data_IF_969318865803
#
_entry.id   IF_969318865803
#
_cell.length_a   1.000
_cell.length_b   1.000
_cell.length_c   1.000
_cell.angle_alpha   90.00
_cell.angle_beta   90.00
_cell.angle_gamma   90.00
#
_symmetry.space_group_name_H-M   'P 1'
#
loop_
_entity.id
_entity.type
_entity.pdbx_description
1 polymer ?
#
# COMPACT_ATOMS: atom_id res chain seq x y z
N UNK A 1 -13.27 -25.68 0.07
CA UNK A 1 -13.00 -24.47 -0.95
C UNK A 1 -11.72 -24.85 -1.89
N UNK A 2 -11.24 -24.46 -2.91
CA UNK A 2 -10.14 -24.11 -3.77
C UNK A 2 -9.41 -23.52 -4.10
N UNK A 3 -8.98 -22.67 -2.66
CA UNK A 3 -8.02 -21.65 -2.35
C UNK A 3 -7.68 -20.79 -3.71
N UNK A 4 -8.62 -20.19 -4.28
CA UNK A 4 -8.56 -19.51 -5.67
C UNK A 4 -8.88 -17.97 -5.20
N UNK A 5 -7.79 -16.80 -5.49
CA UNK A 5 -8.15 -15.59 -5.32
C UNK A 5 -8.91 -14.79 -6.78
N UNK A 6 -10.03 -14.66 -5.88
CA UNK A 6 -11.15 -13.97 -5.86
C UNK A 6 -11.60 -13.03 -5.65
N UNK A 7 -10.88 -11.63 -5.28
CA UNK A 7 -11.08 -10.35 -5.26
C UNK A 7 -9.42 -9.20 -5.19
N UNK A 8 -9.54 -8.74 -5.68
CA UNK A 8 -8.34 -7.35 -5.39
C UNK A 8 -9.10 -6.16 -5.18
N UNK A 9 -8.86 -5.11 -4.45
CA UNK A 9 -9.08 -3.43 -4.71
C UNK A 9 -8.08 -2.79 -5.99
N UNK A 10 -9.11 -1.88 -6.32
CA UNK A 10 -8.73 -1.27 -7.22
C UNK A 10 -7.70 0.37 -6.90
N UNK A 11 -6.16 -0.52 -6.81
CA UNK A 11 -5.16 0.75 -6.55
C UNK A 11 -5.14 1.15 -7.68
N UNK A 12 -4.68 2.48 -8.22
CA UNK A 12 -4.53 2.32 -9.26
C UNK A 12 -2.29 2.38 -9.14
N UNK A 13 -1.71 2.90 -7.85
CA UNK A 13 -0.28 2.48 -7.80
C UNK A 13 0.28 1.11 -6.56
N UNK A 14 0.17 -0.07 -7.08
CA UNK A 14 0.35 -0.97 -6.69
C UNK A 14 1.69 -1.29 -6.29
N UNK A 15 2.54 -1.94 -5.38
CA UNK A 15 3.74 -2.76 -4.74
C UNK A 15 3.72 -4.31 -5.68
N UNK A 16 2.32 -4.87 -5.83
CA UNK A 16 2.33 -5.70 -6.87
C UNK A 16 1.01 -5.71 -7.69
N UNK A 17 1.37 -5.35 -9.15
CA UNK A 17 0.41 -5.58 -9.88
C UNK A 17 -0.65 -6.42 -10.07
N UNK A 18 -1.63 -6.53 -10.34
CA UNK A 18 -2.99 -7.23 -10.12
C UNK A 18 -3.62 -6.84 -11.72
N UNK A 19 -4.20 -7.86 -11.96
CA UNK A 19 -5.02 -8.46 -13.53
C UNK A 19 -5.83 -9.29 -13.11
N UNK A 20 -6.70 -8.54 -13.93
CA UNK A 20 -8.25 -9.56 -13.89
C UNK A 20 -8.03 -10.94 -14.14
N UNK A 21 -6.94 -11.46 -15.40
CA UNK A 21 -6.82 -12.54 -15.55
C UNK A 21 -6.05 -13.26 -14.50
N UNK A 22 -6.14 -12.83 -12.78
CA UNK A 22 -5.26 -13.41 -12.46
C UNK A 22 -6.30 -13.85 -11.06
N UNK A 23 -7.93 -13.81 -11.15
CA UNK A 23 -9.23 -14.09 -10.53
C UNK A 23 -8.77 -15.59 -10.97
N UNK A 24 -9.46 -16.04 -9.92
CA UNK A 24 -9.68 -18.04 -10.20
C UNK A 24 -8.26 -18.52 -10.41
N UNK A 25 -7.25 -18.34 -10.10
CA UNK A 25 -5.97 -18.63 -10.31
C UNK A 25 -5.64 -19.23 -8.90
N UNK A 26 -5.03 -20.53 -8.71
CA UNK A 26 -4.44 -20.71 -7.13
C UNK A 26 -3.47 -20.44 -6.71
N UNK A 27 -3.16 -19.80 -5.63
CA UNK A 27 -2.12 -19.66 -4.92
C UNK A 27 -0.70 -19.73 -5.83
N UNK A 28 -0.60 -21.32 -6.06
CA UNK A 28 0.68 -21.29 -6.77
C UNK A 28 0.98 -21.08 -8.67
N UNK A 29 -0.05 -20.59 -9.03
CA UNK A 29 -0.22 -20.65 -10.28
C UNK A 29 -0.05 -18.97 -10.27
N UNK A 30 -0.36 -18.10 -8.77
CA UNK A 30 0.09 -16.67 -8.77
C UNK A 30 1.57 -16.50 -8.37
N UNK A 31 2.01 -17.60 -7.52
CA UNK A 31 3.58 -17.51 -7.18
C UNK A 31 4.26 -18.69 -7.30
N UNK A 32 4.87 -19.11 -8.31
CA UNK A 32 5.69 -20.15 -8.54
C UNK A 32 6.62 -20.43 -7.53
N UNK A 33 6.99 -21.61 -7.44
CA UNK A 33 8.32 -21.96 -6.58
C UNK A 33 7.91 -21.79 -5.22
N UNK A 34 8.98 -21.44 -4.60
CA UNK A 34 9.13 -21.13 -2.99
C UNK A 34 8.13 -20.43 -2.35
N UNK A 35 8.08 -19.15 -3.11
CA UNK A 35 7.24 -18.27 -2.72
C UNK A 35 5.49 -18.76 -1.98
N UNK A 36 4.89 -19.42 -3.22
CA UNK A 36 3.70 -20.08 -3.30
C UNK A 36 3.48 -21.46 -2.19
N UNK A 37 4.51 -22.18 -2.22
CA UNK A 37 4.57 -22.90 -0.62
C UNK A 37 5.01 -22.29 0.50
N UNK A 38 5.62 -21.45 0.94
CA UNK A 38 5.22 -20.30 1.91
C UNK A 38 4.01 -19.91 1.97
N UNK A 39 3.32 -19.45 0.60
CA UNK A 39 2.15 -18.60 1.28
C UNK A 39 1.09 -19.90 1.32
N UNK A 40 0.85 -21.17 0.80
CA UNK A 40 -0.03 -22.55 0.86
C UNK A 40 0.38 -22.66 2.52
N UNK A 41 1.31 -22.61 3.02
CA UNK A 41 1.60 -23.13 4.72
C UNK A 41 1.18 -22.11 5.43
N UNK A 42 1.24 -20.54 4.97
CA UNK A 42 0.34 -19.45 6.01
C UNK A 42 -1.18 -20.35 5.92
N UNK A 43 -1.41 -20.03 4.35
CA UNK A 43 -3.17 -20.29 4.22
C UNK A 43 -3.68 -21.91 5.30
N UNK A 44 -3.40 -22.90 5.05
CA UNK A 44 -3.33 -24.14 5.59
C UNK A 44 -3.06 -24.06 7.40
N UNK A 45 -2.49 -23.36 8.09
CA UNK A 45 -2.06 -22.78 9.73
C UNK A 45 -3.43 -21.94 9.86
N UNK A 46 -3.86 -21.30 9.12
CA UNK A 46 -5.66 -20.39 9.03
C UNK A 46 -6.32 -21.66 9.04
N UNK A 47 -6.28 -22.84 7.94
CA UNK A 47 -7.50 -23.22 8.11
C UNK A 47 -7.61 -24.07 9.01
N UNK A 48 -6.32 -24.94 9.64
CA UNK A 48 -6.27 -26.12 10.57
C UNK A 48 -6.67 -25.15 12.07
N UNK A 49 -6.71 -23.72 12.45
CA UNK A 49 -7.03 -23.10 13.40
C UNK A 49 -6.15 -22.60 14.43
N UNK A 50 -4.39 -22.81 13.86
CA UNK A 50 -3.34 -22.96 14.30
C UNK A 50 -2.75 -21.13 14.89
N UNK A 51 -3.12 -20.24 13.90
CA UNK A 51 -3.36 -19.13 14.07
C UNK A 51 -4.26 -18.26 13.13
N UNK A 52 -4.56 -17.13 13.54
CA UNK A 52 -5.44 -16.13 12.61
C UNK A 52 -4.61 -14.70 12.00
N UNK A 53 -3.52 -14.59 12.14
CA UNK A 53 -2.36 -13.37 11.71
C UNK A 53 -1.21 -13.96 11.44
N UNK A 54 -0.76 -13.46 10.07
CA UNK A 54 0.62 -13.75 9.68
C UNK A 54 0.88 -12.64 9.35
N UNK A 55 2.26 -11.95 9.32
CA UNK A 55 3.10 -10.43 9.07
C UNK A 55 4.18 -11.02 8.69
N UNK A 56 4.72 -10.46 7.64
CA UNK A 56 5.70 -10.44 6.63
C UNK A 56 6.28 -8.92 6.48
N UNK A 57 6.94 -8.13 7.15
CA UNK A 57 8.04 -7.26 6.90
C UNK A 57 9.21 -7.65 5.94
N UNK A 58 9.20 -6.70 4.55
CA UNK A 58 10.34 -6.83 3.52
C UNK A 58 10.86 -5.42 3.30
N UNK A 59 11.91 -5.35 2.87
CA UNK A 59 12.25 -4.06 1.98
C UNK A 59 12.13 -4.76 0.58
N UNK A 60 11.45 -4.03 -0.04
CA UNK A 60 11.17 -3.84 -1.89
C UNK A 60 12.23 -3.01 -2.41
N UNK A 61 12.83 -2.70 -3.38
CA UNK A 61 13.17 -2.03 -3.97
C UNK A 61 13.32 -0.16 -3.15
N UNK A 62 14.04 -0.49 -2.19
CA UNK A 62 14.58 0.61 -1.05
C UNK A 62 13.08 0.80 -0.11
N UNK A 63 11.84 0.51 -0.71
CA UNK A 63 10.96 0.50 0.59
C UNK A 63 10.92 -0.15 1.58
N UNK A 64 10.13 0.20 2.38
CA UNK A 64 9.68 -0.67 3.67
C UNK A 64 7.89 -1.34 3.22
N UNK A 65 8.12 -2.34 2.41
CA UNK A 65 6.98 -3.18 2.73
C UNK A 65 6.35 -3.99 3.39
N UNK A 66 5.10 -3.71 4.09
CA UNK A 66 4.43 -4.07 5.46
C UNK A 66 3.39 -4.76 4.66
N UNK A 67 3.96 -6.48 4.44
CA UNK A 67 2.19 -6.85 3.81
C UNK A 67 1.86 -8.21 5.77
N UNK A 68 0.11 -8.41 5.14
CA UNK A 68 -0.30 -9.02 6.59
C UNK A 68 -1.35 -9.94 6.23
N UNK A 69 -1.97 -11.02 6.73
CA UNK A 69 -2.78 -11.95 5.72
C UNK A 69 -3.34 -12.08 7.11
N UNK A 70 -4.42 -12.54 7.00
CA UNK A 70 -5.93 -12.14 8.12
C UNK A 70 -6.76 -13.59 7.96
N UNK A 71 -7.00 -14.62 8.51
CA UNK A 71 -8.18 -15.66 8.50
C UNK A 71 -9.57 -15.18 8.33
N UNK A 72 -10.17 -15.15 7.00
CA UNK A 72 -11.51 -14.81 7.48
C UNK A 72 -12.02 -16.02 8.20
N UNK A 73 -13.23 -15.73 9.32
CA UNK A 73 -13.92 -16.78 9.50
C UNK A 73 -15.31 -15.94 10.02
N UNK A 74 -16.73 -16.78 9.77
CA UNK A 74 -17.95 -16.43 10.08
C UNK A 74 -18.29 -16.50 11.69
N UNK A 75 -19.40 -16.03 12.02
CA UNK A 75 -19.66 -16.11 13.81
C UNK A 75 -19.15 -16.95 14.46
N UNK A 76 -19.16 -18.43 13.62
CA UNK A 76 -19.10 -19.79 14.03
C UNK A 76 -17.63 -20.27 14.17
N UNK A 77 -17.02 -19.89 13.46
CA UNK A 77 -15.57 -19.48 13.84
C UNK A 77 -15.09 -20.51 12.47
N UNK A 78 -15.94 -20.75 11.56
CA UNK A 78 -15.60 -21.50 10.19
C UNK A 78 -14.74 -21.08 9.61
N UNK A 79 -13.86 -21.32 8.42
CA UNK A 79 -12.88 -20.49 8.26
C UNK A 79 -13.55 -20.14 6.64
N UNK A 80 -13.63 -19.04 5.96
CA UNK A 80 -14.66 -18.53 4.60
C UNK A 80 -13.07 -18.31 3.64
N UNK A 81 -11.81 -17.65 4.00
CA UNK A 81 -10.72 -17.32 3.64
C UNK A 81 -9.55 -16.87 3.77
N UNK A 82 -8.96 -16.25 3.44
CA UNK A 82 -7.85 -15.45 3.59
C UNK A 82 -7.74 -13.97 3.15
N UNK A 83 -7.76 -12.46 3.66
CA UNK A 83 -7.73 -11.66 3.33
C UNK A 83 -6.12 -11.15 3.27
N UNK A 84 -5.87 -10.84 2.41
CA UNK A 84 -4.20 -9.87 2.34
C UNK A 84 -4.14 -8.34 2.64
N UNK A 85 -3.25 -8.02 3.01
CA UNK A 85 -2.88 -6.35 3.13
C UNK A 85 -1.71 -6.19 2.39
N UNK A 86 -1.20 -5.66 1.67
CA UNK A 86 0.18 -4.71 1.65
C UNK A 86 0.26 -3.49 0.85
N UNK A 87 1.31 -2.74 1.51
CA UNK A 87 1.09 -1.57 1.68
C UNK A 87 2.79 -1.45 1.86
N UNK A 88 3.35 0.09 1.36
CA UNK A 88 4.94 0.56 2.34
C UNK A 88 4.44 1.23 3.40
N UNK A 89 5.06 1.52 4.77
CA UNK A 89 5.14 2.46 5.66
C UNK A 89 5.98 3.48 5.97
N UNK A 90 6.80 3.30 5.00
CA UNK A 90 8.09 4.89 5.03
C UNK A 90 7.49 6.28 5.40
N UNK A 91 6.03 6.26 4.72
CA UNK A 91 5.36 7.61 5.45
C UNK A 91 5.02 7.35 6.91
N UNK A 92 4.73 6.44 7.33
CA UNK A 92 4.63 5.75 9.11
C UNK A 92 6.14 6.28 9.83
N UNK A 93 6.87 5.42 9.15
CA UNK A 93 7.80 5.75 9.39
C UNK A 93 8.85 6.89 9.81
N UNK A 94 8.45 7.69 8.51
CA UNK A 94 9.22 9.02 8.38
C UNK A 94 8.45 10.23 9.57
N UNK A 95 7.04 10.06 9.87
CA UNK A 95 6.00 10.54 10.69
C UNK A 95 6.62 10.27 11.95
N UNK A 96 7.02 9.11 12.60
CA UNK A 96 7.16 8.70 13.35
C UNK A 96 8.62 8.90 14.19
N UNK A 97 9.46 9.02 13.08
CA UNK A 97 11.20 10.23 13.49
C UNK A 97 10.97 11.69 13.16
N UNK A 98 10.06 12.07 13.13
CA UNK A 98 9.48 13.50 13.33
C UNK A 98 8.68 13.98 14.41
N UNK A 99 8.15 12.70 15.52
CA UNK A 99 7.35 12.50 16.31
C UNK A 99 5.84 12.95 16.07
N UNK A 100 5.60 12.99 15.30
CA UNK A 100 4.02 13.14 14.93
C UNK A 100 3.25 12.07 16.32
N UNK A 101 3.81 11.30 17.02
CA UNK A 101 3.15 11.07 17.92
C UNK A 101 3.17 11.45 19.54
N UNK A 102 4.24 12.19 19.50
CA UNK A 102 5.20 12.71 20.83
C UNK A 102 3.97 14.21 21.40
N UNK A 103 2.98 14.24 20.90
CA UNK A 103 2.10 15.22 21.12
C UNK A 103 0.84 14.10 22.53
N UNK A 104 1.04 15.06 23.66
CA UNK A 104 0.36 14.92 24.40
C UNK A 104 -1.41 15.18 24.82
N UNK A 105 -2.37 14.19 23.80
CA UNK A 105 -3.41 14.39 23.82
C UNK A 105 -4.55 14.40 24.93
N UNK A 106 -3.80 14.09 26.08
CA UNK A 106 -4.34 14.87 27.76
C UNK A 106 -5.19 16.03 27.76
N UNK A 107 -4.22 17.08 26.93
CA UNK A 107 -4.30 18.68 27.62
C UNK A 107 -5.92 18.93 26.75
N UNK A 108 -6.40 18.26 25.54
CA UNK A 108 -7.65 18.66 24.88
C UNK A 108 -8.91 18.02 24.92
N UNK A 109 -9.31 17.49 26.05
CA UNK A 109 -10.60 16.45 26.13
C UNK A 109 -10.89 16.70 27.69
N UNK A 110 -10.67 17.84 28.43
CA UNK A 110 -11.26 18.48 29.52
C UNK A 110 -10.46 20.11 29.84
N UNK A 111 -10.93 20.94 28.93
CA UNK A 111 -11.08 22.31 29.38
C UNK A 111 -12.82 22.83 29.40
N UNK A 112 -13.09 22.95 30.91
CA UNK A 112 -14.36 23.08 31.33
C UNK A 112 -13.56 24.12 31.98
N UNK A 113 -13.90 25.83 32.08
CA UNK A 113 -12.92 27.01 32.00
C UNK A 113 -12.53 26.95 33.53
N UNK A 114 -11.23 27.23 33.87
CA UNK A 114 -10.64 28.39 34.96
C UNK A 114 -9.47 28.85 33.72
N UNK A 115 -9.12 29.71 33.79
CA UNK A 115 -7.91 30.84 33.27
C UNK A 115 -6.74 30.82 34.18
N UNK A 116 -5.74 30.84 33.52
CA UNK A 116 -4.45 30.96 33.63
C UNK A 116 -3.59 30.95 32.50
N UNK A 117 -3.10 31.66 31.75
CA UNK A 117 -1.56 31.61 30.83
C UNK A 117 -0.36 31.92 32.06
N UNK A 118 0.71 31.62 31.94
CA UNK A 118 1.84 31.89 30.24
C UNK A 118 2.90 30.46 29.79
N UNK A 119 3.00 30.65 28.46
CA UNK A 119 3.83 30.73 27.60
C UNK A 119 4.74 29.57 27.61
N UNK A 120 4.87 29.50 25.77
CA UNK A 120 5.92 29.12 25.27
C UNK A 120 5.54 29.24 24.13
N UNK A 121 6.51 29.84 22.66
CA UNK A 121 6.04 29.94 21.67
C UNK A 121 6.29 29.29 20.53
N UNK A 122 4.92 28.81 19.69
CA UNK A 122 5.43 28.09 18.51
C UNK A 122 5.68 28.74 17.21
N UNK A 123 6.83 28.16 16.50
CA UNK A 123 6.87 28.66 15.06
C UNK A 123 5.72 28.89 14.47
N UNK A 124 6.05 29.64 13.87
CA UNK A 124 4.41 29.80 12.23
C UNK A 124 5.32 28.91 11.26
N UNK A 125 4.26 28.50 10.75
CA UNK A 125 3.72 27.31 9.82
C UNK A 125 2.93 27.86 8.83
N UNK A 126 3.93 29.51 8.23
CA UNK A 126 2.90 30.15 7.11
C UNK A 126 3.10 30.27 5.53
N UNK A 127 2.50 28.63 5.12
CA UNK A 127 3.48 28.28 3.82
C UNK A 127 2.77 27.41 3.27
N UNK A 128 1.18 27.35 2.34
CA UNK A 128 0.32 26.53 1.63
C UNK A 128 -0.42 27.72 1.37
N UNK A 129 0.01 28.23 0.12
CA UNK A 129 -0.13 28.85 -0.92
C UNK A 129 -0.87 28.06 -1.59
N UNK A 130 -2.20 28.32 -2.24
CA UNK A 130 -3.17 28.11 -3.13
C UNK A 130 -2.53 28.18 -4.70
N UNK A 131 -2.21 27.50 -5.78
CA UNK A 131 -2.29 28.16 -6.85
C UNK A 131 -3.39 28.64 -7.35
N UNK A 132 -3.53 30.08 -8.19
CA UNK A 132 -4.38 30.85 -8.75
C UNK A 132 -4.20 30.13 -10.20
N UNK A 133 -5.24 30.12 -10.72
CA UNK A 133 -5.22 29.53 -12.01
C UNK A 133 -5.33 31.21 -12.65
N UNK A 134 -4.32 31.27 -14.06
CA UNK A 134 -4.39 31.74 -14.63
C UNK A 134 -4.15 31.15 -16.63
N UNK A 135 -5.38 31.52 -17.26
CA UNK A 135 -5.40 31.08 -18.13
C UNK A 135 -4.62 32.32 -19.38
N UNK A 136 -3.68 31.90 -20.38
CA UNK A 136 -3.02 33.01 -21.09
C UNK A 136 -2.38 31.66 -22.68
N UNK A 137 -3.00 31.94 -23.65
CA UNK A 137 -3.06 31.70 -25.18
C UNK A 137 -1.86 31.78 -25.80
N UNK A 138 -0.57 31.28 -26.19
CA UNK A 138 -0.04 31.59 -27.28
C UNK A 138 0.75 30.76 -27.92
N UNK A 139 -0.34 29.78 -29.41
CA UNK A 139 0.49 29.37 -30.30
C UNK A 139 1.61 28.88 -30.53
N UNK A 140 1.61 27.60 -30.93
CA UNK A 140 2.35 26.20 -31.98
C UNK A 140 3.32 26.67 -32.72
N UNK A 141 4.33 26.14 -33.28
CA UNK A 141 3.90 24.17 -33.74
C UNK A 141 5.06 23.59 -33.65
N UNK A 142 4.78 22.45 -33.90
CA UNK A 142 5.36 21.01 -34.10
C UNK A 142 6.58 20.97 -34.34
N UNK A 143 7.50 19.87 -34.00
CA UNK A 143 8.35 18.89 -34.87
C UNK A 143 8.02 17.74 -34.57
N UNK A 144 7.17 16.62 -35.42
CA UNK A 144 7.65 15.42 -35.54
C UNK A 144 8.91 14.88 -35.93
N UNK A 145 9.60 13.93 -35.62
CA UNK A 145 9.75 12.67 -36.56
C UNK A 145 10.38 11.46 -36.06
N UNK A 146 9.43 10.37 -35.47
CA UNK A 146 10.33 9.10 -35.75
C UNK A 146 11.84 8.72 -35.90
N UNK A 147 12.34 7.85 -35.44
CA UNK A 147 12.57 5.95 -35.95
C UNK A 147 12.42 5.01 -35.61
N UNK A 148 11.69 3.97 -35.20
CA UNK A 148 11.44 3.05 -35.22
C UNK A 148 12.78 1.56 -35.55
N UNK A 149 13.34 0.87 -35.47
CA UNK A 149 14.53 0.38 -35.83
C UNK A 149 14.31 -0.99 -36.23
N UNK A 150 13.58 -1.85 -37.47
CA UNK A 150 13.50 -3.10 -38.00
C UNK A 150 14.28 -2.90 -39.23
N UNK A 151 15.00 -3.98 -39.13
CA UNK A 151 15.70 -4.28 -40.49
C UNK A 151 17.35 -5.02 -40.34
N UNK A 152 16.92 -6.51 -40.04
CA UNK A 152 17.93 -7.15 -40.48
C UNK A 152 18.27 -7.32 -42.08
N UNK A 153 19.42 -7.39 -42.12
CA UNK A 153 19.61 -7.47 -44.13
C UNK A 153 19.93 -9.13 -43.63
N UNK A 154 20.02 -9.67 -44.82
CA UNK A 154 20.31 -11.03 -45.29
C UNK A 154 21.64 -10.63 -46.36
N UNK A 155 21.92 -11.83 -46.90
CA UNK A 155 23.37 -11.83 -47.39
C UNK A 155 25.00 -12.11 -47.26
N UNK A 156 25.66 -13.06 -47.00
CA UNK A 156 26.00 -13.92 -47.88
C UNK A 156 26.74 -15.56 -47.00
#
# INVERSE_FOLDING_TARGET
MSDRFTWYSDKPKREYPRHVSDLQKTIQQLHPGPAGMFAQKVIDSFKAGKQDHFEQPLKLNGQMVYINYYALRDQDGNYLGTIGYTGTVNHIADLIKHGAWDQDVTTGASMHQSMKSPTKAVPNIAGMGRPKADNKDSSRPDITTSASHTGMKDDH
#
